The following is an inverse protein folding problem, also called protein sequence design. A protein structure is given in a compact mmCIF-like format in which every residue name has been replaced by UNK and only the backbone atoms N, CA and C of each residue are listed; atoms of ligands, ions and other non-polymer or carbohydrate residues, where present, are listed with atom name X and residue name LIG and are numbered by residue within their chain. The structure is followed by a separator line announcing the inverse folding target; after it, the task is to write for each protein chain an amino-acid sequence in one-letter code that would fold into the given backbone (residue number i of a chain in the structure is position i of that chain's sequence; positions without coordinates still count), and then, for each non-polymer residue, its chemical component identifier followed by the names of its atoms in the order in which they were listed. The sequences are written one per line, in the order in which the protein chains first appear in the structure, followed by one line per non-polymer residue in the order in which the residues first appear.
data_IF_360498623651
#
_entry.id   IF_360498623651
#
_cell.length_a   1.000
_cell.length_b   1.000
_cell.length_c   1.000
_cell.angle_alpha   90.00
_cell.angle_beta   90.00
_cell.angle_gamma   90.00
#
_symmetry.space_group_name_H-M   'P 1'
#
loop_
_entity.id
_entity.type
_entity.pdbx_description
1 polymer ?
#
# COMPACT_ATOMS: atom_id res chain seq x y z
N UNK A 1 31.59 -27.36 8.81
CA UNK A 1 30.63 -26.71 8.13
C UNK A 1 29.87 -25.22 8.65
N UNK A 2 29.65 -24.04 8.23
CA UNK A 2 29.49 -23.13 8.97
C UNK A 2 28.27 -22.89 8.38
N UNK A 3 27.50 -22.72 9.66
CA UNK A 3 26.04 -22.18 9.22
C UNK A 3 26.04 -20.65 9.60
N UNK A 4 25.20 -20.14 8.48
CA UNK A 4 25.13 -18.54 8.12
C UNK A 4 23.94 -18.66 8.68
N UNK A 5 23.66 -17.94 9.92
CA UNK A 5 22.62 -17.21 10.35
C UNK A 5 21.88 -16.60 8.95
N UNK A 6 20.57 -16.76 8.71
CA UNK A 6 19.68 -15.95 8.58
C UNK A 6 19.15 -14.72 8.95
N UNK A 7 20.06 -14.20 9.55
CA UNK A 7 19.87 -13.32 10.84
C UNK A 7 19.02 -12.10 11.01
N UNK A 8 18.69 -11.20 9.47
CA UNK A 8 18.64 -9.45 9.69
C UNK A 8 18.58 -9.06 7.96
N UNK A 9 19.62 -9.72 6.96
CA UNK A 9 19.91 -9.38 5.89
C UNK A 9 18.41 -9.86 4.95
N UNK A 10 17.99 -10.95 5.64
CA UNK A 10 16.65 -11.44 4.95
C UNK A 10 15.84 -11.20 5.30
N UNK A 11 15.15 -10.98 6.06
CA UNK A 11 14.41 -10.19 7.20
C UNK A 11 14.12 -8.03 6.23
N UNK A 12 14.99 -7.63 6.25
CA UNK A 12 15.11 -6.86 5.62
C UNK A 12 14.76 -6.52 4.13
N UNK A 13 15.12 -7.92 3.27
CA UNK A 13 14.72 -8.46 1.84
C UNK A 13 13.39 -7.72 1.72
N UNK A 14 12.68 -9.27 2.86
CA UNK A 14 12.01 -9.51 2.67
C UNK A 14 10.60 -8.37 3.13
N UNK A 15 10.97 -7.39 3.69
CA UNK A 15 10.02 -6.45 4.57
C UNK A 15 10.18 -5.13 2.77
N UNK A 16 11.44 -5.02 2.47
CA UNK A 16 11.31 -4.29 1.05
C UNK A 16 10.49 -4.92 -0.02
N UNK A 17 10.12 -5.96 -0.11
CA UNK A 17 9.31 -6.74 -0.82
C UNK A 17 8.56 -7.39 -0.70
N UNK A 18 7.88 -7.11 0.40
CA UNK A 18 6.51 -6.97 1.15
C UNK A 18 5.80 -5.13 1.03
N UNK A 19 6.81 -4.62 1.07
CA UNK A 19 6.50 -2.74 0.48
C UNK A 19 6.03 -2.48 -0.81
N UNK A 20 7.13 -3.10 -1.31
CA UNK A 20 7.00 -2.68 -2.90
C UNK A 20 5.99 -3.68 -3.21
N UNK A 21 5.09 -5.28 -3.09
CA UNK A 21 4.35 -5.98 -3.47
C UNK A 21 2.94 -5.19 -2.83
N UNK A 22 2.71 -4.45 -1.91
CA UNK A 22 1.82 -3.33 -1.03
C UNK A 22 1.40 -2.29 -1.83
N UNK A 23 2.57 -1.42 -2.00
CA UNK A 23 2.52 -0.01 -2.65
C UNK A 23 1.62 -0.41 -4.13
N UNK A 24 1.87 -1.68 -4.67
CA UNK A 24 1.58 -1.78 -6.23
C UNK A 24 -0.45 -2.31 -5.89
N UNK A 25 -0.43 -2.69 -4.71
CA UNK A 25 -2.21 -3.03 -4.63
C UNK A 25 -2.62 -1.91 -3.95
N UNK A 26 -2.04 -1.09 -3.33
CA UNK A 26 -2.86 0.38 -2.91
C UNK A 26 -2.98 1.08 -4.18
N UNK A 27 -1.87 1.49 -5.21
CA UNK A 27 -2.19 1.55 -6.66
C UNK A 27 -3.22 1.22 -7.20
N UNK A 28 -3.53 -0.08 -7.43
CA UNK A 28 -4.07 -1.02 -7.99
C UNK A 28 -6.05 -0.47 -7.05
N UNK A 29 -6.05 -0.25 -5.61
CA UNK A 29 -7.20 0.05 -4.92
C UNK A 29 -6.99 1.67 -5.34
N UNK A 30 -6.27 2.31 -5.06
CA UNK A 30 -6.89 3.77 -5.59
C UNK A 30 -7.12 3.95 -7.02
N UNK A 31 -6.19 3.59 -8.10
CA UNK A 31 -6.94 3.74 -9.32
C UNK A 31 -8.11 3.01 -9.73
N UNK A 32 -8.71 1.84 -9.04
CA UNK A 32 -9.81 1.62 -9.28
C UNK A 32 -11.44 2.34 -8.46
N UNK A 33 -11.09 2.56 -7.62
CA UNK A 33 -12.30 3.48 -6.32
C UNK A 33 -11.95 4.64 -6.54
N UNK A 34 -11.10 5.51 -7.85
CA UNK A 34 -10.88 7.13 -8.06
C UNK A 34 -10.55 7.93 -9.37
N UNK A 35 -11.03 8.40 -9.60
CA UNK A 35 -11.22 9.21 -11.05
C UNK A 35 -9.76 9.90 -11.42
N UNK A 36 -9.15 10.08 -10.16
CA UNK A 36 -8.33 10.35 -10.30
C UNK A 36 -7.47 10.89 -9.00
N UNK A 37 -5.65 11.55 -8.78
CA UNK A 37 -5.08 11.51 -7.36
C UNK A 37 -5.98 12.48 -6.55
N UNK A 38 -6.64 13.09 -7.17
CA UNK A 38 -7.20 15.16 -6.72
C UNK A 38 -7.87 14.11 -6.06
N UNK A 39 -8.87 13.48 -6.89
CA UNK A 39 -10.32 12.58 -6.21
C UNK A 39 -9.49 12.00 -4.71
N UNK A 40 -8.76 11.28 -4.64
CA UNK A 40 -8.37 10.06 -3.76
C UNK A 40 -7.37 11.33 -2.48
N UNK A 41 -6.69 12.45 -2.90
CA UNK A 41 -6.24 13.26 -2.22
C UNK A 41 -7.04 13.98 -0.99
N UNK A 42 -8.43 14.49 -1.56
CA UNK A 42 -9.54 15.02 -0.92
C UNK A 42 -9.88 13.83 0.45
N UNK A 43 -10.63 13.11 -0.90
CA UNK A 43 -11.07 11.47 0.17
C UNK A 43 -10.43 11.28 1.59
N UNK A 44 -8.51 11.44 1.43
CA UNK A 44 -7.93 10.51 2.61
C UNK A 44 -7.23 11.70 3.21
N UNK A 45 -7.40 13.26 3.18
CA UNK A 45 -7.36 14.67 3.40
C UNK A 45 -6.01 14.65 3.28
N UNK A 46 -4.66 14.00 2.39
CA UNK A 46 -3.62 14.15 2.06
C UNK A 46 -2.77 14.93 1.29
N UNK A 47 -1.71 15.81 0.89
CA UNK A 47 -1.89 16.18 -0.50
C UNK A 47 -1.68 15.73 -2.21
N UNK A 48 -1.89 16.27 -2.77
CA UNK A 48 -1.71 15.76 -3.92
C UNK A 48 -0.15 14.92 -4.43
N UNK A 49 0.84 15.79 -3.99
CA UNK A 49 2.02 14.50 -4.72
C UNK A 49 1.84 13.40 -3.96
N UNK A 50 1.58 13.01 -2.79
CA UNK A 50 1.53 11.75 -1.67
C UNK A 50 0.27 11.05 -2.73
N UNK A 51 -0.74 11.43 -2.91
CA UNK A 51 -1.94 10.91 -3.59
C UNK A 51 -1.61 10.21 -4.89
N UNK A 52 -0.39 11.23 -6.13
CA UNK A 52 0.36 11.17 -7.24
C UNK A 52 1.08 10.11 -7.00
N UNK A 53 1.54 9.30 -5.64
CA UNK A 53 2.88 8.74 -5.26
C UNK A 53 2.25 7.25 -5.46
N UNK A 54 0.49 7.33 -4.49
CA UNK A 54 0.06 6.29 -4.40
C UNK A 54 -0.58 5.87 -5.99
N UNK A 55 -1.02 7.07 -6.73
CA UNK A 55 -1.29 6.37 -7.72
C UNK A 55 -0.66 5.42 -8.62
N UNK A 56 0.69 6.18 -8.96
CA UNK A 56 1.52 5.55 -9.45
C UNK A 56 2.76 4.37 -8.88
N UNK A 57 2.19 4.17 -7.98
CA UNK A 57 3.11 2.73 -6.93
C UNK A 57 3.58 2.92 -6.37
N UNK A 58 4.63 4.01 -6.35
CA UNK A 58 5.83 4.21 -5.79
C UNK A 58 6.19 4.40 -4.45
N UNK A 59 4.61 4.47 -3.73
CA UNK A 59 4.61 5.06 -2.06
C UNK A 59 3.30 4.16 -1.61
N UNK A 60 3.37 3.28 -0.35
CA UNK A 60 2.55 3.24 0.13
C UNK A 60 1.52 3.80 1.23
N UNK A 61 0.74 3.63 1.38
CA UNK A 61 0.05 4.90 2.51
C UNK A 61 0.35 4.48 4.07
N UNK A 62 0.20 5.02 5.16
CA UNK A 62 0.42 5.21 6.05
C UNK A 62 -0.45 4.37 6.87
N UNK A 63 -0.61 3.36 8.29
CA UNK A 63 -1.71 2.39 8.33
C UNK A 63 -3.14 2.98 8.89
N UNK A 64 -2.90 4.32 9.19
CA UNK A 64 -3.92 4.81 9.32
C UNK A 64 -5.41 5.56 8.08
N UNK A 65 -4.25 5.81 7.24
CA UNK A 65 -5.02 5.60 5.75
C UNK A 65 -5.76 4.42 5.53
N UNK A 66 -4.66 3.40 5.53
CA UNK A 66 -5.39 1.76 5.59
C UNK A 66 -6.62 1.49 6.51
N UNK A 67 -6.43 2.36 7.46
CA UNK A 67 -7.67 1.89 8.14
C UNK A 67 -8.70 3.08 7.96
N UNK A 68 -9.05 4.07 7.42
CA UNK A 68 -9.77 4.83 6.56
C UNK A 68 -10.37 4.49 5.23
N UNK A 69 -9.17 3.63 4.51
CA UNK A 69 -10.03 2.65 3.12
C UNK A 69 -11.24 1.38 4.07
N UNK A 70 -10.54 0.56 5.00
CA UNK A 70 -11.54 -0.09 5.14
C UNK A 70 -12.71 0.60 5.90
N UNK A 71 -12.72 1.64 6.52
CA UNK A 71 -13.94 1.98 7.02
C UNK A 71 -15.04 2.57 5.96
N UNK A 72 -14.10 3.27 5.28
CA UNK A 72 -14.98 3.85 4.36
C UNK A 72 -15.63 2.96 3.40
N UNK A 73 -14.29 2.20 2.18
CA UNK A 73 -14.62 1.20 1.19
C UNK A 73 -14.67 -0.15 1.22
N UNK A 74 -15.11 -0.62 2.45
CA UNK A 74 -14.82 -2.30 3.30
C UNK A 74 -14.75 -2.75 2.26
N UNK A 75 -15.54 -3.38 0.98
CA UNK A 75 -15.34 -4.32 0.11
C UNK A 75 -14.37 -4.44 -0.79
N UNK A 76 -13.61 -3.03 -0.97
CA UNK A 76 -13.03 -2.98 -2.44
C UNK A 76 -11.58 -2.79 -1.43
N UNK A 77 -11.32 -2.45 -0.09
CA UNK A 77 -10.11 -2.47 0.45
C UNK A 77 -10.13 -3.91 0.90
N UNK A 78 -11.40 -5.02 0.89
CA UNK A 78 -10.91 -6.09 1.50
C UNK A 78 -10.76 -6.97 0.42
N UNK A 79 -11.36 -6.76 -1.05
CA UNK A 79 -10.88 -7.27 -2.22
C UNK A 79 -9.26 -6.98 -2.45
N UNK A 80 -8.75 -6.16 -2.42
CA UNK A 80 -8.08 -5.27 -3.18
C UNK A 80 -6.18 -5.01 -2.22
N UNK A 81 -6.39 -4.97 -0.86
CA UNK A 81 -6.02 -4.74 0.24
C UNK A 81 -5.15 -5.98 0.57
N UNK A 82 -6.04 -7.23 0.82
CA UNK A 82 -5.90 -8.58 1.74
C UNK A 82 -4.80 -9.23 1.35
N UNK A 83 -3.52 -9.55 2.02
CA UNK A 83 -2.41 -10.27 1.87
C UNK A 83 -3.28 -11.76 1.67
N UNK A 84 -3.00 -12.49 0.62
CA UNK A 84 -3.46 -13.77 0.26
C UNK A 84 -2.29 -14.70 0.37
N UNK A 85 -3.16 -15.86 1.13
CA UNK A 85 -2.37 -16.87 1.69
C UNK A 85 -1.37 -17.07 0.60
#
# INVERSE_FOLDING_TARGET
MSGKSPGKSSAKREAMTYRAFFAARWSRFVRENFDSPEHAAMTFGVDGSTARKWWDGSHSPSGFVVGLAYQNFPAEAATTLQAQE
#
